data_IF_278074785317
#
_entry.id   IF_278074785317
#
_cell.length_a   1.000
_cell.length_b   1.000
_cell.length_c   1.000
_cell.angle_alpha   90.00
_cell.angle_beta   90.00
_cell.angle_gamma   90.00
#
_symmetry.space_group_name_H-M   'P 1'
#
loop_
_entity.id
_entity.type
_entity.pdbx_description
1 polymer ?
#
# COMPACT_ATOMS: atom_id res chain seq x y z
N UNK A 1 -7.38 12.73 18.31
CA UNK A 1 -6.71 12.16 17.78
C UNK A 1 -5.54 12.19 17.39
N UNK A 2 -4.36 11.66 17.58
CA UNK A 2 -2.70 11.61 17.55
C UNK A 2 -2.53 10.92 16.06
N UNK A 3 -2.29 12.02 15.27
CA UNK A 3 -1.84 11.39 13.83
C UNK A 3 -0.73 10.79 13.54
N UNK A 4 0.65 11.96 13.95
CA UNK A 4 2.06 12.30 13.58
C UNK A 4 2.13 11.89 15.09
N UNK A 5 2.42 10.15 15.22
CA UNK A 5 3.00 9.54 16.33
C UNK A 5 3.28 8.41 16.02
N UNK A 6 4.88 8.04 17.07
CA UNK A 6 5.04 6.30 16.58
C UNK A 6 4.32 5.54 16.80
N UNK A 7 4.49 4.24 15.87
CA UNK A 7 3.27 2.74 16.28
C UNK A 7 1.75 3.57 16.47
N UNK A 8 0.94 4.73 15.36
CA UNK A 8 -0.58 4.87 14.87
C UNK A 8 -0.05 4.23 13.28
N UNK A 9 -1.52 3.71 13.39
CA UNK A 9 -2.32 3.38 12.24
C UNK A 9 -2.34 4.10 11.05
N UNK A 10 -1.79 4.17 9.90
CA UNK A 10 -2.36 5.18 9.24
C UNK A 10 -3.24 4.84 7.96
N UNK A 11 -4.10 5.66 7.12
CA UNK A 11 -4.56 5.81 6.39
C UNK A 11 -4.69 6.38 5.17
N UNK A 12 -5.54 6.31 4.26
CA UNK A 12 -5.72 6.73 3.10
C UNK A 12 -5.50 8.27 2.96
N UNK A 13 -5.63 9.67 4.24
CA UNK A 13 -5.30 10.46 3.84
C UNK A 13 -3.52 10.93 4.40
N UNK A 14 -2.89 9.88 4.70
CA UNK A 14 -1.58 10.01 5.34
C UNK A 14 -1.11 9.41 4.02
N UNK A 15 -1.57 8.48 2.99
CA UNK A 15 -0.89 7.88 1.61
C UNK A 15 -0.71 9.51 0.48
N UNK A 16 -2.12 10.20 1.01
CA UNK A 16 -2.65 11.16 -0.08
C UNK A 16 -1.43 12.85 0.57
N UNK A 17 -1.00 12.67 1.69
CA UNK A 17 -0.29 13.64 2.56
C UNK A 17 1.25 13.39 2.20
N UNK A 18 1.65 11.90 1.92
CA UNK A 18 2.93 11.36 1.36
C UNK A 18 3.28 11.88 0.19
N UNK A 19 2.30 11.52 -0.75
CA UNK A 19 2.17 11.81 -2.14
C UNK A 19 2.54 13.06 -2.63
N UNK A 20 2.18 14.07 -1.50
CA UNK A 20 2.03 15.54 -1.67
C UNK A 20 3.35 15.58 -1.47
N UNK A 21 4.11 15.27 -0.59
CA UNK A 21 5.13 15.83 -0.01
C UNK A 21 6.58 15.28 -1.31
N UNK A 22 6.13 13.85 -1.68
CA UNK A 22 7.17 12.94 -2.88
C UNK A 22 7.15 13.89 -3.51
N UNK A 23 6.21 14.48 -4.12
CA UNK A 23 5.47 14.79 -5.99
C UNK A 23 5.47 13.77 -6.84
N UNK A 24 5.51 12.56 -6.38
CA UNK A 24 4.68 11.49 -6.86
C UNK A 24 3.61 10.89 -6.77
N UNK A 25 2.69 10.23 -7.41
CA UNK A 25 1.44 9.52 -7.79
C UNK A 25 1.84 7.93 -6.53
N UNK A 26 0.67 7.70 -5.89
CA UNK A 26 0.60 6.89 -5.00
C UNK A 26 -0.54 5.84 -5.46
N UNK A 27 -0.34 4.76 -5.55
CA UNK A 27 -0.98 3.57 -6.21
C UNK A 27 -1.27 2.84 -4.88
N UNK A 28 -2.75 2.85 -4.49
CA UNK A 28 -2.79 2.17 -3.26
C UNK A 28 -3.50 0.87 -3.69
N UNK A 29 -3.58 -0.74 -2.92
CA UNK A 29 -3.38 -1.59 -3.47
C UNK A 29 -4.21 -2.47 -2.38
N UNK A 30 -5.88 -2.82 -2.32
CA UNK A 30 -6.28 -3.54 -1.23
C UNK A 30 -6.45 -4.97 -2.05
N UNK A 31 -5.82 -6.18 -0.79
CA UNK A 31 -6.00 -7.49 -1.59
C UNK A 31 -7.45 -7.59 -2.03
N UNK A 32 -7.42 -9.01 -2.30
CA UNK A 32 -8.61 -9.68 -2.50
C UNK A 32 -9.34 -10.61 -0.92
N UNK A 33 -9.31 -9.76 0.25
CA UNK A 33 -9.86 -10.26 0.98
C UNK A 33 -10.55 -9.38 1.98
N UNK A 34 -11.66 -9.97 2.63
CA UNK A 34 -12.67 -9.07 3.55
C UNK A 34 -13.52 -8.21 2.99
N UNK A 35 -14.61 -7.24 3.11
CA UNK A 35 -15.28 -6.58 2.69
C UNK A 35 -15.27 -6.13 0.86
N UNK A 36 -15.84 -6.27 0.35
CA UNK A 36 -15.22 -5.22 -0.82
C UNK A 36 -15.61 -3.92 -0.71
N UNK A 37 -16.68 -3.78 0.14
CA UNK A 37 -16.61 -1.84 0.22
C UNK A 37 -14.84 -1.56 0.67
N UNK A 38 -14.49 -1.90 1.26
CA UNK A 38 -12.68 -1.39 1.69
C UNK A 38 -11.79 -1.87 0.28
N UNK A 39 -12.32 -2.86 -0.53
CA UNK A 39 -11.44 -2.98 -1.22
C UNK A 39 -11.77 -2.08 -2.49
N UNK A 40 -12.81 -1.26 -2.65
CA UNK A 40 -13.73 -0.18 -3.33
C UNK A 40 -12.96 0.80 -3.01
N UNK A 41 -12.75 1.57 -1.55
CA UNK A 41 -12.17 2.19 -0.84
C UNK A 41 -10.79 2.80 -0.99
N UNK A 42 -9.89 1.12 -0.80
CA UNK A 42 -9.01 1.65 -0.80
C UNK A 42 -8.02 1.37 -1.73
N UNK A 43 -8.86 0.19 -2.53
CA UNK A 43 -7.60 0.32 -4.09
C UNK A 43 -7.83 1.44 -4.63
N UNK A 44 -6.77 2.29 -4.91
CA UNK A 44 -7.27 3.82 -5.73
C UNK A 44 -5.48 4.83 -5.92
N UNK A 45 -5.70 5.23 -7.05
CA UNK A 45 -4.48 6.22 -7.62
C UNK A 45 -4.88 7.63 -6.91
N UNK A 46 -3.96 7.87 -5.87
CA UNK A 46 -3.65 8.79 -5.10
C UNK A 46 -2.68 10.38 -5.87
N UNK A 47 -3.00 11.28 -6.41
CA UNK A 47 -2.39 12.47 -7.10
C UNK A 47 -2.10 13.75 -5.78
N UNK A 48 -0.52 13.75 -6.28
CA UNK A 48 -0.36 14.81 -5.45
C UNK A 48 -0.77 16.13 -6.25
N UNK A 49 -1.07 17.19 -5.56
CA UNK A 49 -1.35 18.36 -5.45
C UNK A 49 -0.50 19.12 -6.82
N UNK A 50 0.87 18.89 -6.41
CA UNK A 50 1.89 19.44 -7.46
C UNK A 50 2.74 17.82 -8.01
N UNK A 51 2.42 17.72 -8.99
CA UNK A 51 3.31 16.26 -9.64
C UNK A 51 4.67 16.83 -10.18
N UNK A 52 6.01 16.20 -9.43
CA UNK A 52 7.25 16.54 -9.76
C UNK A 52 7.73 15.18 -10.46
N UNK A 53 7.63 14.28 -10.59
CA UNK A 53 7.37 12.61 -11.21
C UNK A 53 6.40 11.93 -11.41
N UNK A 54 6.83 11.51 -12.57
CA UNK A 54 5.73 10.64 -12.98
C UNK A 54 5.78 8.92 -12.71
N UNK A 55 7.01 8.76 -11.94
CA UNK A 55 7.10 7.50 -11.29
C UNK A 55 5.70 7.33 -10.25
N UNK A 56 5.16 6.10 -10.45
CA UNK A 56 4.03 5.78 -9.20
C UNK A 56 4.41 4.71 -8.21
N UNK A 57 4.57 5.56 -6.62
CA UNK A 57 4.74 4.38 -5.89
C UNK A 57 3.81 3.49 -5.32
N UNK A 58 3.98 1.97 -5.50
CA UNK A 58 2.53 1.46 -4.92
C UNK A 58 2.53 0.86 -3.84
N UNK A 59 1.99 0.86 -3.10
CA UNK A 59 1.82 0.53 -1.95
C UNK A 59 0.95 -0.65 -1.19
N UNK A 60 0.71 -1.93 -0.70
CA UNK A 60 -0.31 -2.67 -0.67
C UNK A 60 -0.46 -2.71 0.88
N UNK A 61 -1.74 -3.08 0.95
CA UNK A 61 -2.63 -3.20 2.18
C UNK A 61 -2.17 -4.75 2.58
N UNK A 62 -1.92 -4.89 3.80
CA UNK A 62 -1.51 -6.54 4.21
C UNK A 62 -2.08 -6.38 5.88
N UNK A 63 -1.79 -7.97 6.41
CA UNK A 63 -2.32 -7.84 7.60
C UNK A 63 -1.04 -8.44 8.40
N UNK A 64 -0.62 -8.56 9.39
CA UNK A 64 0.20 -9.47 10.23
C UNK A 64 -0.08 -11.14 10.04
N UNK A 65 0.94 -11.96 9.95
CA UNK A 65 0.05 -12.95 10.07
C UNK A 65 -0.48 -13.85 11.25
N UNK A 66 -0.62 -13.07 11.87
CA UNK A 66 -1.38 -13.51 13.92
C UNK A 66 -2.78 -12.72 13.32
N UNK A 67 -2.45 -12.07 12.60
CA UNK A 67 -3.90 -11.01 12.46
C UNK A 67 -4.60 -11.77 11.41
N UNK A 68 -4.00 -12.33 10.46
CA UNK A 68 -4.28 -13.34 9.17
C UNK A 68 -5.10 -14.45 9.40
N UNK A 69 -4.74 -14.93 10.77
CA UNK A 69 -5.23 -16.56 11.28
C UNK A 69 -6.39 -16.47 12.13
N UNK A 70 -6.65 -14.95 12.56
CA UNK A 70 -7.27 -14.70 13.70
C UNK A 70 -8.28 -14.35 12.78
N UNK A 71 -8.55 -14.19 11.66
CA UNK A 71 -9.69 -13.73 11.19
C UNK A 71 -10.19 -14.49 10.19
N UNK A 72 -11.59 -14.66 10.18
CA UNK A 72 -12.00 -15.76 8.46
C UNK A 72 -11.92 -14.71 7.58
N UNK A 73 -11.90 -15.00 6.59
CA UNK A 73 -11.33 -14.71 5.17
C UNK A 73 -12.49 -13.25 4.91
N UNK A 74 -13.53 -13.63 4.98
CA UNK A 74 -15.14 -12.62 4.91
C UNK A 74 -14.93 -11.41 6.07
N UNK A 75 -14.16 -11.70 7.07
CA UNK A 75 -14.25 -10.15 7.88
C UNK A 75 -12.44 -9.98 8.22
N UNK A 76 -11.99 -10.77 7.30
CA UNK A 76 -10.43 -9.49 7.24
C UNK A 76 -10.68 -8.33 7.07
N UNK A 77 -9.49 -7.56 8.07
CA UNK A 77 -9.16 -6.26 7.46
C UNK A 77 -7.40 -6.38 7.19
N UNK A 78 -7.42 -5.32 6.72
CA UNK A 78 -5.83 -5.03 7.02
C UNK A 78 -5.65 -4.04 8.16
N UNK A 79 -4.19 -4.51 8.66
CA UNK A 79 -3.45 -3.87 9.51
C UNK A 79 -2.00 -2.92 9.36
N UNK A 80 -1.88 -3.50 8.26
CA UNK A 80 -0.59 -3.42 7.73
C UNK A 80 -0.59 -2.82 6.12
N UNK A 81 1.22 -1.99 6.22
CA UNK A 81 1.00 -1.47 4.50
C UNK A 81 2.56 -1.95 3.87
N UNK A 82 3.07 -2.31 2.83
CA UNK A 82 3.94 -2.87 2.71
C UNK A 82 4.34 -1.89 1.21
N UNK A 83 5.29 -1.47 0.88
CA UNK A 83 5.91 -0.62 -0.40
C UNK A 83 5.91 -2.37 -1.51
N UNK A 84 5.50 -2.05 -2.68
CA UNK A 84 5.77 -2.75 -3.71
C UNK A 84 6.46 -2.73 -4.69
N UNK A 85 7.33 -2.79 -5.14
CA UNK A 85 8.59 -2.69 -6.44
C UNK A 85 7.50 -3.07 -7.17
N UNK A 86 7.57 -2.64 -8.74
CA UNK A 86 6.69 -3.54 -9.83
C UNK A 86 8.31 -4.23 -10.58
N UNK A 87 7.64 -5.07 -10.96
CA UNK A 87 7.99 -6.43 -11.82
C UNK A 87 9.33 -5.87 -12.61
N UNK A 88 9.04 -4.73 -13.21
CA UNK A 88 9.89 -4.04 -14.68
C UNK A 88 11.03 -3.53 -14.06
N UNK A 89 11.49 -3.41 -13.12
CA UNK A 89 13.20 -3.18 -12.78
C UNK A 89 13.89 -4.67 -11.93
N UNK A 90 12.76 -5.77 -11.47
CA UNK A 90 13.65 -7.21 -11.41
C UNK A 90 14.75 -7.73 -12.80
N UNK A 91 15.75 -6.62 -12.33
CA UNK A 91 17.10 -7.96 -13.48
C UNK A 91 17.06 -9.78 -13.02
N UNK A 92 16.65 -10.01 -14.13
CA UNK A 92 16.54 -11.61 -13.86
C UNK A 92 18.48 -11.75 -13.71
N UNK A 93 18.26 -12.32 -12.25
CA UNK A 93 19.42 -12.57 -12.23
C UNK A 93 19.79 -14.40 -12.69
N UNK A 94 20.52 -14.39 -14.21
CA UNK A 94 20.35 -15.40 -14.48
C UNK A 94 21.28 -16.52 -14.09
N UNK A 95 20.54 -17.91 -13.35
CA UNK A 95 20.79 -18.56 -12.23
C UNK A 95 22.19 -19.58 -12.43
N UNK A 96 22.61 -19.16 -14.17
CA UNK A 96 23.79 -19.62 -14.49
C UNK A 96 25.18 -18.98 -14.20
N UNK A 97 25.12 -18.35 -13.24
CA UNK A 97 26.35 -17.54 -12.94
C UNK A 97 27.20 -18.06 -11.32
N UNK A 98 26.40 -18.89 -10.87
CA UNK A 98 26.96 -19.68 -9.43
C UNK A 98 27.63 -20.99 -9.60
#
# INVERSE_FOLDING_TARGET
MKVAHNATYMGMWQFLAAANVIGSPIFSVYPDSGSEVYRIFFTRKLLPRNVTSSHTVTLLWSATIEHSNMMPKANWTANHVVPMMGLGDLVEIDSDQI
#
